data_IF_854612393844
#
_entry.id   IF_854612393844
#
_cell.length_a   1.000
_cell.length_b   1.000
_cell.length_c   1.000
_cell.angle_alpha   90.00
_cell.angle_beta   90.00
_cell.angle_gamma   90.00
#
_symmetry.space_group_name_H-M   'P 1'
#
loop_
_entity.id
_entity.type
_entity.pdbx_description
1 polymer ?
#
# COMPACT_ATOMS: atom_id res chain seq x y z
N UNK A 1 -18.29 -19.69 -8.74
CA UNK A 1 -17.57 -19.32 -7.77
C UNK A 1 -17.51 -17.70 -7.50
N UNK A 2 -17.45 -17.02 -6.32
CA UNK A 2 -17.38 -15.83 -6.28
C UNK A 2 -16.23 -15.01 -6.57
N UNK A 3 -16.38 -14.07 -7.79
CA UNK A 3 -15.33 -13.67 -8.38
C UNK A 3 -14.55 -11.87 -7.55
N UNK A 4 -15.44 -12.22 -6.37
CA UNK A 4 -14.93 -10.81 -5.44
C UNK A 4 -13.62 -11.93 -4.44
N UNK A 5 -14.47 -13.05 -4.01
CA UNK A 5 -13.69 -13.61 -3.08
C UNK A 5 -12.36 -14.18 -3.51
N UNK A 6 -12.21 -14.55 -4.99
CA UNK A 6 -11.01 -14.58 -5.80
C UNK A 6 -10.29 -13.33 -5.73
N UNK A 7 -10.67 -12.45 -6.22
CA UNK A 7 -9.99 -11.03 -5.79
C UNK A 7 -9.21 -10.67 -4.51
N UNK A 8 -9.81 -10.83 -3.35
CA UNK A 8 -9.28 -10.83 -2.13
C UNK A 8 -8.11 -11.66 -1.90
N UNK A 9 -8.39 -13.29 -2.66
CA UNK A 9 -7.38 -14.39 -2.40
C UNK A 9 -6.16 -13.74 -2.96
N UNK A 10 -5.90 -13.25 -4.10
CA UNK A 10 -4.90 -13.02 -5.06
C UNK A 10 -4.57 -11.60 -4.36
N UNK A 11 -4.89 -10.73 -3.87
CA UNK A 11 -4.58 -9.38 -3.60
C UNK A 11 -4.10 -10.15 -2.08
N UNK A 12 -4.11 -10.96 -1.29
CA UNK A 12 -3.53 -11.36 0.17
C UNK A 12 -2.54 -12.11 -0.31
N UNK A 13 -2.23 -13.08 -1.46
CA UNK A 13 -1.32 -14.31 -2.00
C UNK A 13 -0.57 -13.01 -2.71
N UNK A 14 -0.57 -12.16 -3.53
CA UNK A 14 0.10 -11.37 -4.50
C UNK A 14 0.72 -12.59 -5.56
N UNK A 15 -0.64 -13.32 -5.94
CA UNK A 15 0.23 -14.77 -6.90
C UNK A 15 -0.38 -13.76 -8.01
N UNK A 16 0.85 -13.21 -9.12
CA UNK A 16 0.73 -12.55 -10.21
C UNK A 16 -0.62 -13.41 -11.53
N UNK A 17 -0.01 -14.73 -11.43
CA UNK A 17 -0.65 -15.71 -12.19
C UNK A 17 -2.02 -15.99 -12.13
N UNK A 18 -2.91 -16.11 -11.08
CA UNK A 18 -4.06 -15.86 -10.34
C UNK A 18 -4.45 -14.55 -10.89
N UNK A 19 -3.71 -13.13 -10.76
CA UNK A 19 -4.24 -11.74 -11.28
C UNK A 19 -4.39 -11.92 -13.10
N UNK A 20 -3.62 -12.31 -13.46
CA UNK A 20 -3.94 -12.45 -15.15
C UNK A 20 -5.07 -13.18 -15.42
N UNK A 21 -5.17 -14.37 -14.74
CA UNK A 21 -6.28 -15.49 -15.55
C UNK A 21 -7.84 -14.54 -14.63
N UNK A 22 -7.06 -13.28 -13.31
CA UNK A 22 -8.73 -12.78 -12.93
C UNK A 22 -8.81 -11.66 -14.23
N UNK A 23 -8.38 -10.78 -14.77
CA UNK A 23 -8.56 -9.70 -15.77
C UNK A 23 -8.64 -10.36 -16.64
N UNK A 24 -10.11 -9.44 -17.54
CA UNK A 24 -9.81 -9.63 -18.61
C UNK A 24 -8.63 -9.14 -19.14
N UNK A 25 -8.80 -9.40 -20.84
CA UNK A 25 -7.93 -8.80 -21.85
C UNK A 25 -7.90 -7.24 -21.89
N UNK A 26 -9.44 -6.49 -22.17
CA UNK A 26 -9.85 -5.64 -22.43
C UNK A 26 -10.42 -4.57 -21.24
N UNK A 27 -9.80 -5.00 -19.95
CA UNK A 27 -10.08 -4.97 -18.77
C UNK A 27 -9.66 -2.61 -18.79
N UNK A 28 -10.72 -1.98 -17.92
CA UNK A 28 -10.10 -0.83 -18.31
C UNK A 28 -10.06 -0.14 -16.35
N UNK A 29 -9.21 0.37 -16.43
CA UNK A 29 -8.07 1.13 -15.14
C UNK A 29 -8.62 2.40 -14.51
N UNK A 30 -9.47 2.74 -14.06
CA UNK A 30 -9.12 4.03 -13.20
C UNK A 30 -8.79 4.29 -12.14
N UNK A 31 -7.38 5.21 -12.83
CA UNK A 31 -6.64 5.69 -11.56
C UNK A 31 -7.02 6.94 -10.76
N UNK A 32 -6.98 7.17 -9.74
CA UNK A 32 -6.99 8.26 -8.51
C UNK A 32 -5.91 9.37 -9.20
N UNK A 33 -5.43 9.15 -9.93
CA UNK A 33 -3.71 10.24 -9.98
C UNK A 33 -3.60 10.62 -11.66
N UNK A 34 -3.75 9.38 -12.28
CA UNK A 34 -3.80 9.70 -13.98
C UNK A 34 -4.79 10.19 -14.45
N UNK A 35 -5.86 10.32 -13.80
CA UNK A 35 -7.34 10.63 -14.01
C UNK A 35 -7.88 10.20 -15.94
N UNK A 36 -7.11 9.82 -16.38
CA UNK A 36 -7.75 8.77 -18.23
C UNK A 36 -7.67 7.70 -17.57
N UNK A 37 -8.74 6.91 -18.81
CA UNK A 37 -8.97 5.51 -17.80
C UNK A 37 -7.83 4.63 -19.16
N UNK A 38 -7.15 3.51 -18.27
CA UNK A 38 -5.94 2.59 -18.91
C UNK A 38 -6.48 1.94 -19.26
N UNK A 39 -6.49 1.32 -20.67
CA UNK A 39 -6.84 -0.02 -21.19
C UNK A 39 -6.22 -0.87 -21.22
N UNK A 40 -6.64 -2.07 -21.07
CA UNK A 40 -4.99 -3.33 -21.04
C UNK A 40 -5.07 -4.27 -19.82
N UNK A 41 -5.20 -5.28 -20.22
CA UNK A 41 -4.69 -6.45 -18.97
C UNK A 41 -3.36 -6.07 -18.10
N UNK A 42 -2.09 -5.68 -19.22
CA UNK A 42 -0.61 -6.00 -18.76
C UNK A 42 -0.45 -3.98 -17.82
N UNK A 43 -1.09 -3.36 -18.46
CA UNK A 43 -1.03 -1.89 -17.58
C UNK A 43 -1.82 -1.80 -16.16
N UNK A 44 -3.04 -2.54 -16.58
CA UNK A 44 -3.98 -2.80 -15.48
C UNK A 44 -3.22 -3.61 -14.16
N UNK A 45 -2.36 -4.69 -14.58
CA UNK A 45 -1.28 -5.55 -13.25
C UNK A 45 -0.44 -4.63 -12.83
N UNK A 46 0.58 -3.93 -13.86
CA UNK A 46 1.51 -3.03 -13.49
C UNK A 46 1.13 -2.29 -12.51
N UNK A 47 -0.30 -1.12 -12.88
CA UNK A 47 -0.59 -0.63 -11.80
C UNK A 47 -1.02 -1.05 -10.41
N UNK A 48 -1.92 -2.42 -10.48
CA UNK A 48 -2.32 -3.12 -9.46
C UNK A 48 -1.46 -3.54 -8.24
N UNK A 49 0.05 -4.10 -9.00
CA UNK A 49 1.96 -4.54 -8.77
C UNK A 49 1.81 -3.20 -7.93
N UNK A 50 2.16 -2.12 -8.70
CA UNK A 50 2.76 -1.24 -8.41
C UNK A 50 2.16 -0.37 -6.54
N UNK A 51 0.38 -0.63 -7.05
CA UNK A 51 -0.25 -0.27 -5.06
C UNK A 51 0.13 -1.01 -4.55
N UNK A 52 -0.17 -2.16 -4.64
CA UNK A 52 0.09 -3.49 -3.86
C UNK A 52 1.73 -3.01 -3.00
N UNK A 53 2.80 -2.93 -3.55
CA UNK A 53 4.25 -2.37 -3.09
C UNK A 53 4.14 -1.10 -2.59
N UNK A 54 3.24 0.11 -2.24
CA UNK A 54 2.78 0.85 -1.33
C UNK A 54 2.06 0.87 0.12
N UNK A 55 1.35 0.11 -0.92
CA UNK A 55 0.03 0.17 0.91
C UNK A 55 0.24 -1.48 1.39
N UNK A 56 1.26 -2.35 0.80
CA UNK A 56 1.20 -3.77 1.30
C UNK A 56 2.91 -3.40 2.37
N UNK A 57 3.52 -2.44 2.39
CA UNK A 57 4.10 -1.75 3.43
C UNK A 57 3.36 -1.34 4.93
N UNK A 58 3.12 -2.25 5.32
CA UNK A 58 2.90 -2.24 7.13
C UNK A 58 2.86 -3.68 7.54
N UNK A 59 3.59 -4.31 7.23
CA UNK A 59 4.16 -5.63 7.90
C UNK A 59 5.31 -5.39 8.37
N UNK A 60 5.87 -3.84 9.07
CA UNK A 60 6.52 -3.86 10.09
C UNK A 60 5.88 -4.91 10.73
N UNK A 61 6.53 -5.97 10.86
CA UNK A 61 7.15 -6.71 12.12
C UNK A 61 8.33 -5.92 12.94
N UNK A 62 7.54 -4.81 14.10
CA UNK A 62 8.34 -4.47 15.17
C UNK A 62 8.95 -5.60 15.93
N UNK A 63 10.04 -6.14 15.36
CA UNK A 63 10.72 -6.31 15.80
C UNK A 63 11.84 -5.53 16.58
N UNK A 64 10.65 -4.66 17.29
CA UNK A 64 11.60 -4.17 18.29
C UNK A 64 12.55 -4.96 18.87
N UNK A 65 14.08 -4.96 18.87
CA UNK A 65 14.98 -4.99 19.31
C UNK A 65 14.67 -4.86 20.73
N UNK A 66 14.78 -6.09 21.69
CA UNK A 66 14.97 -5.81 23.14
C UNK A 66 16.05 -5.00 23.50
N UNK A 67 15.78 -3.80 23.84
CA UNK A 67 16.48 -3.06 24.11
C UNK A 67 15.39 -2.12 25.55
N UNK A 68 15.70 -2.49 26.99
CA UNK A 68 15.54 -2.17 27.96
C UNK A 68 16.00 -0.40 28.24
N UNK A 69 14.78 0.17 28.04
CA UNK A 69 15.46 1.30 28.22
C UNK A 69 14.14 2.56 27.57
N UNK A 70 13.14 2.59 28.31
CA UNK A 70 11.92 3.31 27.80
C UNK A 70 11.90 4.55 27.28
N UNK A 71 13.15 5.20 26.71
CA UNK A 71 12.81 6.69 26.03
C UNK A 71 13.05 6.84 24.70
N UNK A 72 11.87 7.19 24.12
CA UNK A 72 12.07 7.37 22.63
C UNK A 72 12.78 8.90 22.22
N UNK A 73 13.37 8.80 21.25
CA UNK A 73 14.27 10.09 20.96
C UNK A 73 13.46 10.57 20.48
N UNK A 74 12.71 10.74 20.01
CA UNK A 74 11.27 11.56 19.34
C UNK A 74 10.29 12.13 20.22
N UNK A 75 11.31 13.80 20.51
CA UNK A 75 10.73 14.69 21.58
C UNK A 75 9.04 15.01 19.95
N UNK A 76 7.90 15.42 20.43
CA UNK A 76 6.77 16.01 19.48
C UNK A 76 6.90 17.10 20.39
N UNK A 77 6.79 18.28 19.56
CA UNK A 77 6.65 20.01 20.29
C UNK A 77 4.96 20.00 20.03
N UNK A 78 4.29 19.96 20.88
CA UNK A 78 2.48 20.57 21.08
C UNK A 78 2.49 21.81 21.06
N UNK A 79 3.52 22.99 21.83
CA UNK A 79 3.14 24.58 21.26
C UNK A 79 4.42 24.83 21.02
N UNK A 80 4.18 26.12 20.65
CA UNK A 80 5.21 27.12 19.97
C UNK A 80 4.81 28.27 20.95
N UNK A 81 5.79 28.38 21.88
CA UNK A 81 5.48 29.70 23.09
C UNK A 81 6.47 30.74 23.16
N UNK A 82 7.84 30.49 22.14
CA UNK A 82 8.12 32.11 21.64
C UNK A 82 8.75 31.80 20.16
N UNK A 83 9.29 32.92 19.99
CA UNK A 83 9.73 32.86 18.17
C UNK A 83 11.20 32.12 18.23
N UNK A 84 11.60 31.78 19.91
CA UNK A 84 13.11 30.68 19.20
C UNK A 84 12.85 29.10 20.54
N UNK A 85 11.70 29.16 20.96
CA UNK A 85 10.84 28.06 22.08
C UNK A 85 10.25 27.45 21.41
N UNK A 86 10.15 26.02 22.25
CA UNK A 86 8.99 25.23 21.71
C UNK A 86 8.92 23.91 23.03
N UNK A 87 7.84 23.44 23.06
CA UNK A 87 7.36 22.56 24.46
C UNK A 87 6.88 21.00 23.90
#
# INVERSE_FOLDING_TARGET
>A
MNKLAKWYEVMKSKNLEELDNLLADDVVFYSPVVFTPQKGKEITKMYLMAAGGVFGGNQNKDKSSDNKDGKSKFRYIKEITDEKSAL
#
